data_IF_117999501253
#
_entry.id   IF_117999501253
#
_cell.length_a   1.000
_cell.length_b   1.000
_cell.length_c   1.000
_cell.angle_alpha   90.00
_cell.angle_beta   90.00
_cell.angle_gamma   90.00
#
_symmetry.space_group_name_H-M   'P 1'
#
loop_
_entity.id
_entity.type
_entity.pdbx_description
1 polymer ?
#
# COMPACT_ATOMS: atom_id res chain seq x y z
N UNK A 1 11.34 -46.79 70.48
CA UNK A 1 10.24 -45.14 70.34
C UNK A 1 11.73 -44.45 69.44
N UNK A 2 11.82 -43.72 68.12
CA UNK A 2 12.47 -43.19 68.15
C UNK A 2 11.76 -41.84 67.64
N UNK A 3 12.88 -40.79 67.63
CA UNK A 3 12.06 -39.47 68.53
C UNK A 3 11.50 -38.99 67.09
N UNK A 4 10.31 -37.88 67.73
CA UNK A 4 9.35 -37.21 67.21
C UNK A 4 10.41 -35.89 66.46
N UNK A 5 11.32 -35.55 66.25
CA UNK A 5 12.29 -34.75 65.73
C UNK A 5 13.07 -35.01 64.47
N UNK A 6 12.65 -36.25 64.15
CA UNK A 6 13.22 -36.94 62.82
C UNK A 6 11.98 -36.56 61.55
N UNK A 7 10.94 -36.46 62.11
CA UNK A 7 9.39 -36.36 61.18
C UNK A 7 9.01 -35.03 60.49
N UNK A 8 9.62 -33.84 61.50
CA UNK A 8 9.69 -32.36 61.13
C UNK A 8 10.47 -32.06 60.14
N UNK A 9 11.63 -32.20 59.49
CA UNK A 9 12.73 -31.90 58.44
C UNK A 9 11.58 -32.38 57.01
N UNK A 10 11.03 -32.61 56.91
CA UNK A 10 10.54 -33.59 56.08
C UNK A 10 9.00 -32.72 55.06
N UNK A 11 8.68 -31.61 56.16
CA UNK A 11 7.98 -30.56 55.56
C UNK A 11 8.53 -29.16 55.43
N UNK A 12 9.46 -29.19 54.47
CA UNK A 12 9.69 -27.59 54.17
C UNK A 12 10.59 -27.68 52.53
N UNK A 13 10.26 -28.59 51.71
CA UNK A 13 10.18 -28.72 50.21
C UNK A 13 9.16 -27.81 49.89
N UNK A 14 8.94 -27.05 50.17
CA UNK A 14 8.38 -25.85 49.27
C UNK A 14 8.45 -26.34 48.20
N UNK A 15 8.18 -27.24 47.13
CA UNK A 15 7.92 -27.31 45.34
C UNK A 15 8.10 -25.74 45.42
N UNK A 16 9.00 -25.20 44.88
CA UNK A 16 8.91 -24.04 44.29
C UNK A 16 8.91 -24.11 42.98
N UNK A 17 7.51 -24.45 42.49
CA UNK A 17 6.74 -24.48 41.02
C UNK A 17 7.45 -22.93 41.22
N UNK A 18 8.38 -22.78 40.16
CA UNK A 18 8.84 -21.63 39.54
C UNK A 18 7.84 -21.26 38.75
N UNK A 19 6.55 -20.54 38.78
CA UNK A 19 6.21 -19.91 37.53
C UNK A 19 6.84 -18.86 37.32
N UNK A 20 7.53 -19.91 35.50
CA UNK A 20 8.73 -19.09 35.57
C UNK A 20 8.51 -18.17 34.72
N UNK A 21 7.29 -17.25 34.74
CA UNK A 21 7.26 -15.90 34.56
C UNK A 21 7.18 -15.63 35.87
N UNK A 22 8.07 -14.44 36.09
CA UNK A 22 7.93 -13.66 37.66
C UNK A 22 7.21 -12.44 37.35
N UNK A 23 5.91 -11.68 37.89
CA UNK A 23 5.46 -10.74 37.26
C UNK A 23 5.98 -9.40 37.51
N UNK A 24 7.61 -9.59 38.24
CA UNK A 24 7.74 -7.79 38.55
C UNK A 24 9.56 -8.35 37.42
N UNK A 25 9.80 -9.16 37.29
CA UNK A 25 11.15 -9.59 37.03
C UNK A 25 11.02 -10.48 35.12
N UNK A 26 9.70 -11.23 34.71
CA UNK A 26 10.01 -11.89 33.54
C UNK A 26 10.92 -13.41 34.13
N UNK A 27 11.28 -14.34 32.87
CA UNK A 27 11.82 -13.46 31.96
C UNK A 27 11.05 -13.63 30.74
N UNK A 28 11.23 -12.43 29.55
CA UNK A 28 10.24 -12.08 28.34
C UNK A 28 10.58 -13.13 27.11
N UNK A 29 9.98 -14.07 26.99
CA UNK A 29 9.61 -14.45 25.25
C UNK A 29 10.44 -15.82 25.59
N UNK A 30 10.23 -16.04 27.04
CA UNK A 30 10.55 -17.99 27.24
C UNK A 30 9.04 -18.51 26.81
N UNK A 31 8.88 -19.38 25.81
CA UNK A 31 7.87 -20.34 26.04
C UNK A 31 7.59 -21.42 26.97
N UNK A 32 6.40 -21.70 27.52
CA UNK A 32 6.36 -22.47 28.62
C UNK A 32 4.69 -23.37 28.46
N UNK A 33 4.51 -24.75 28.37
CA UNK A 33 3.43 -25.55 28.43
C UNK A 33 2.76 -25.26 29.88
N UNK A 34 1.51 -24.68 29.83
CA UNK A 34 0.71 -24.28 30.59
C UNK A 34 -0.64 -24.84 30.27
N UNK A 35 -1.54 -25.57 31.61
CA UNK A 35 -2.84 -25.58 31.55
C UNK A 35 -3.73 -24.42 32.51
N UNK A 36 -4.65 -24.13 31.72
CA UNK A 36 -5.28 -22.53 31.87
C UNK A 36 -6.89 -22.75 32.22
N UNK A 37 -6.96 -22.11 33.35
CA UNK A 37 -8.83 -22.04 33.34
C UNK A 37 -9.24 -21.90 32.16
N UNK A 38 -10.15 -22.22 31.68
CA UNK A 38 -11.57 -21.87 30.66
C UNK A 38 -10.82 -22.51 29.42
N UNK A 39 -9.71 -23.28 29.58
CA UNK A 39 -9.54 -24.07 28.26
C UNK A 39 -9.69 -25.70 28.60
N UNK A 40 -9.52 -26.11 27.37
CA UNK A 40 -9.77 -27.70 27.11
C UNK A 40 -8.71 -28.16 26.87
N UNK A 41 -7.50 -28.70 27.23
CA UNK A 41 -6.39 -29.58 26.81
C UNK A 41 -4.94 -27.94 27.55
N UNK A 42 -3.95 -28.50 27.35
CA UNK A 42 -2.71 -27.57 27.59
C UNK A 42 -2.23 -26.83 26.44
N UNK A 43 -1.73 -25.90 26.64
CA UNK A 43 -1.35 -25.05 25.21
C UNK A 43 0.06 -24.32 25.99
N UNK A 44 0.69 -23.38 24.64
CA UNK A 44 1.77 -22.63 24.88
C UNK A 44 1.47 -21.60 25.09
N UNK A 45 2.55 -21.07 26.29
CA UNK A 45 2.30 -19.10 26.74
C UNK A 45 3.27 -19.02 26.87
N UNK A 46 3.73 -17.45 26.35
CA UNK A 46 4.97 -16.46 26.69
C UNK A 46 5.01 -15.67 27.57
N UNK A 47 5.88 -15.36 28.34
CA UNK A 47 5.65 -14.74 29.46
C UNK A 47 5.91 -13.32 28.79
N UNK A 48 5.59 -12.23 29.11
CA UNK A 48 5.55 -10.81 28.25
C UNK A 48 5.30 -9.86 29.23
N UNK A 49 5.59 -8.61 28.79
CA UNK A 49 5.14 -7.18 29.45
C UNK A 49 3.79 -7.12 29.34
N UNK A 50 2.72 -6.37 29.76
CA UNK A 50 2.08 -6.20 30.19
C UNK A 50 2.16 -5.07 28.58
N UNK A 51 2.42 -4.23 28.54
CA UNK A 51 2.97 -3.32 28.15
C UNK A 51 2.91 -4.16 26.16
N UNK A 52 3.35 -5.24 26.40
CA UNK A 52 3.25 -6.20 24.79
C UNK A 52 1.71 -6.46 24.55
N UNK A 53 1.29 -7.72 25.76
CA UNK A 53 -0.37 -7.36 25.30
C UNK A 53 -0.98 -6.75 25.26
N UNK A 54 -1.05 -5.56 26.21
CA UNK A 54 -2.12 -3.66 25.38
C UNK A 54 -1.42 -3.73 23.93
N UNK A 55 -0.86 -3.58 23.80
CA UNK A 55 -0.29 -3.01 22.09
C UNK A 55 -0.58 -4.09 21.00
N UNK A 56 -0.60 -5.32 21.44
CA UNK A 56 -1.27 -6.33 20.39
C UNK A 56 -2.37 -7.03 21.01
N UNK A 57 -3.20 -6.50 21.66
CA UNK A 57 -4.86 -6.81 21.80
C UNK A 57 -5.29 -5.26 21.54
N UNK A 58 -4.62 -4.28 21.25
CA UNK A 58 -5.03 -2.86 21.27
C UNK A 58 -5.94 -2.61 22.48
N UNK A 59 -5.48 -2.84 23.68
CA UNK A 59 -6.09 -2.68 24.93
C UNK A 59 -6.96 -3.28 25.45
N UNK A 60 -7.71 -4.36 24.89
CA UNK A 60 -8.73 -5.14 25.58
C UNK A 60 -8.33 -6.49 26.28
N UNK A 61 -6.99 -6.41 25.95
CA UNK A 61 -6.28 -7.55 26.84
C UNK A 61 -5.07 -6.51 27.85
N UNK A 62 -4.74 -7.02 29.08
CA UNK A 62 -3.82 -7.11 30.03
C UNK A 62 -3.73 -7.73 31.12
N UNK A 63 -2.54 -7.96 32.03
CA UNK A 63 -2.51 -8.48 32.70
C UNK A 63 -3.32 -9.14 33.57
N UNK A 64 -3.33 -10.10 34.31
CA UNK A 64 -4.61 -10.27 35.13
C UNK A 64 -4.46 -9.33 36.85
N UNK A 65 -3.16 -9.54 37.11
CA UNK A 65 -2.55 -8.48 38.06
C UNK A 65 -2.22 -7.07 37.62
N UNK A 66 -2.85 -6.20 37.65
CA UNK A 66 -2.62 -4.49 37.67
C UNK A 66 -1.58 -4.28 38.03
N UNK A 67 -0.62 -4.88 39.26
CA UNK A 67 0.60 -4.22 39.22
C UNK A 67 1.84 -4.80 38.36
N UNK A 68 1.53 -6.16 38.18
CA UNK A 68 2.63 -6.92 37.33
C UNK A 68 3.08 -6.73 36.04
N UNK A 69 4.00 -6.48 35.96
CA UNK A 69 4.75 -5.73 34.32
C UNK A 69 4.55 -6.93 33.92
N UNK A 70 4.86 -7.99 34.32
CA UNK A 70 4.95 -9.34 32.96
C UNK A 70 3.99 -10.20 33.57
N UNK A 71 2.90 -10.92 32.47
CA UNK A 71 2.07 -12.02 32.61
C UNK A 71 2.70 -13.19 31.64
N UNK A 72 1.76 -14.46 31.82
CA UNK A 72 1.83 -15.00 30.48
C UNK A 72 0.73 -14.57 29.71
N UNK A 73 1.44 -14.65 28.42
CA UNK A 73 0.14 -14.24 27.36
C UNK A 73 0.05 -15.70 26.44
N UNK A 74 -1.47 -15.85 26.52
CA UNK A 74 -1.77 -17.36 25.89
C UNK A 74 -1.59 -17.47 24.10
N UNK A 75 -1.17 -18.58 24.02
CA UNK A 75 -1.42 -18.70 21.98
C UNK A 75 -2.61 -18.63 21.63
N UNK A 76 -3.36 -19.69 22.63
CA UNK A 76 -5.24 -19.52 21.66
C UNK A 76 -5.75 -17.19 21.97
N UNK A 77 -4.96 -16.90 22.51
CA UNK A 77 -5.29 -15.07 22.86
C UNK A 77 -4.27 -14.69 22.03
N UNK A 78 -3.52 -14.64 22.05
CA UNK A 78 -2.18 -14.36 20.72
C UNK A 78 -2.71 -14.37 19.43
N UNK A 79 -3.10 -15.34 19.28
CA UNK A 79 -2.69 -16.44 17.44
C UNK A 79 -4.28 -16.39 16.95
N UNK A 80 -5.06 -16.65 18.11
CA UNK A 80 -6.94 -16.99 17.88
C UNK A 80 -8.07 -16.26 18.20
N UNK A 81 -7.59 -14.95 18.99
CA UNK A 81 -8.30 -14.33 20.32
C UNK A 81 -9.71 -15.25 20.74
N UNK A 82 -9.06 -16.00 21.81
CA UNK A 82 -9.77 -16.95 22.06
C UNK A 82 -9.25 -16.80 23.56
N UNK A 83 -10.03 -16.74 24.17
CA UNK A 83 -9.58 -16.56 25.91
C UNK A 83 -10.47 -18.12 26.71
N UNK A 84 -10.87 -18.70 25.98
CA UNK A 84 -11.31 -20.12 26.42
C UNK A 84 -11.98 -21.07 25.47
N UNK A 85 -12.06 -22.52 25.62
CA UNK A 85 -12.76 -23.35 24.79
C UNK A 85 -11.54 -24.18 24.43
N UNK A 86 -11.89 -25.32 23.46
CA UNK A 86 -10.87 -26.52 23.24
C UNK A 86 -9.35 -25.71 22.62
N UNK A 87 -8.28 -26.12 23.39
CA UNK A 87 -6.87 -25.62 22.53
C UNK A 87 -6.61 -26.47 21.25
N UNK A 88 -6.42 -25.35 20.12
CA UNK A 88 -6.33 -25.84 18.80
C UNK A 88 -4.98 -26.57 18.48
N UNK A 89 -4.95 -27.52 18.06
CA UNK A 89 -3.90 -28.26 17.49
C UNK A 89 -2.48 -27.41 17.50
N UNK A 90 -1.89 -26.20 16.63
CA UNK A 90 -1.19 -25.29 17.01
C UNK A 90 -0.54 -24.78 18.28
N UNK A 91 -1.91 -24.47 19.06
CA UNK A 91 -1.45 -23.98 20.20
C UNK A 91 -1.03 -25.08 21.27
N UNK A 92 -1.30 -26.43 21.03
CA UNK A 92 -0.98 -27.25 21.72
C UNK A 92 0.15 -27.89 21.98
N UNK A 93 0.17 -28.47 23.59
CA UNK A 93 1.81 -28.78 23.81
C UNK A 93 1.23 -29.76 24.89
N UNK A 94 2.42 -30.54 24.73
CA UNK A 94 2.17 -32.46 26.25
C UNK A 94 3.52 -31.63 27.06
N UNK A 95 3.56 -32.08 28.22
CA UNK A 95 4.27 -31.77 29.10
C UNK A 95 5.94 -33.28 29.10
N UNK A 96 6.12 -33.85 27.77
CA UNK A 96 7.08 -34.04 27.15
C UNK A 96 7.52 -34.16 26.16
N UNK A 97 6.95 -32.91 25.09
CA UNK A 97 7.54 -32.16 24.38
C UNK A 97 8.70 -31.31 24.53
N UNK A 98 9.59 -31.68 25.19
CA UNK A 98 11.42 -30.72 25.11
C UNK A 98 11.21 -30.10 23.68
N UNK A 99 10.76 -28.81 23.77
CA UNK A 99 11.41 -28.12 22.54
C UNK A 99 12.10 -28.19 22.31
N UNK A 100 12.60 -28.61 21.19
CA UNK A 100 14.54 -29.02 20.18
C UNK A 100 14.55 -27.50 19.95
N UNK A 101 15.42 -26.78 21.41
CA UNK A 101 15.72 -25.52 21.01
C UNK A 101 16.78 -25.41 19.85
N UNK A 102 17.11 -25.64 18.99
CA UNK A 102 18.12 -26.26 17.87
C UNK A 102 17.81 -25.10 16.51
N UNK A 103 17.14 -24.21 16.59
CA UNK A 103 16.45 -23.38 15.74
C UNK A 103 16.18 -22.07 16.36
N UNK A 104 16.38 -21.61 17.55
CA UNK A 104 15.71 -20.61 18.26
C UNK A 104 16.91 -20.54 19.37
N UNK A 105 18.09 -20.46 19.70
CA UNK A 105 18.83 -19.81 20.76
C UNK A 105 19.27 -18.42 20.42
N UNK A 106 19.18 -18.16 19.02
CA UNK A 106 19.82 -16.60 18.50
C UNK A 106 18.90 -15.53 18.67
N UNK A 107 18.07 -14.86 19.15
CA UNK A 107 16.87 -13.89 19.01
C UNK A 107 17.14 -13.66 20.75
N UNK A 108 17.69 -12.22 20.69
CA UNK A 108 17.64 -11.64 21.83
C UNK A 108 16.17 -11.50 22.56
N UNK A 109 15.93 -11.85 23.94
CA UNK A 109 14.85 -11.49 24.60
C UNK A 109 13.71 -9.97 24.33
N UNK A 110 14.46 -8.79 23.76
CA UNK A 110 13.78 -8.03 23.65
C UNK A 110 12.88 -8.00 22.15
N UNK A 111 13.19 -9.06 21.34
CA UNK A 111 12.98 -9.05 20.14
C UNK A 111 11.22 -9.94 20.29
N UNK A 112 10.79 -10.59 21.54
CA UNK A 112 9.33 -10.95 21.66
C UNK A 112 8.62 -9.12 22.51
N UNK A 113 9.42 -8.71 22.93
CA UNK A 113 8.60 -7.56 23.18
C UNK A 113 8.83 -6.37 22.90
N UNK A 114 9.06 -5.56 21.33
CA UNK A 114 9.78 -4.38 21.00
C UNK A 114 9.42 -3.20 21.98
N UNK A 115 10.24 -2.23 21.79
CA UNK A 115 10.15 -1.17 22.80
C UNK A 115 9.42 -0.28 21.34
N UNK A 116 9.13 0.95 22.15
CA UNK A 116 8.34 1.75 21.32
C UNK A 116 9.61 3.35 20.58
N UNK A 117 10.81 2.68 20.04
CA UNK A 117 11.85 3.44 20.16
C UNK A 117 12.22 2.48 19.03
N UNK A 118 12.88 1.11 19.11
CA UNK A 118 13.94 0.56 18.48
C UNK A 118 13.72 0.19 16.84
N UNK A 119 14.26 0.55 15.87
CA UNK A 119 14.25 0.29 14.58
C UNK A 119 14.87 -1.26 14.28
N UNK A 120 15.40 -1.39 14.69
CA UNK A 120 16.13 -2.65 14.65
C UNK A 120 15.75 -3.72 14.75
N UNK A 121 14.49 -3.95 15.36
CA UNK A 121 13.67 -5.13 15.74
C UNK A 121 13.08 -5.89 14.45
N UNK A 122 13.06 -4.80 12.75
CA UNK A 122 12.41 -5.38 11.54
C UNK A 122 14.05 -6.54 11.16
N UNK A 123 15.34 -5.78 11.46
CA UNK A 123 16.25 -6.36 10.46
C UNK A 123 17.17 -7.34 11.76
N UNK A 124 17.65 -7.21 13.03
CA UNK A 124 17.65 -8.30 13.74
C UNK A 124 17.09 -9.67 14.17
N UNK A 125 15.70 -9.09 14.79
CA UNK A 125 14.32 -10.32 15.00
C UNK A 125 13.69 -11.09 13.94
N UNK A 126 12.71 -10.27 13.02
CA UNK A 126 12.11 -10.60 12.07
C UNK A 126 13.07 -10.90 11.06
N UNK A 127 13.78 -10.61 9.94
CA UNK A 127 14.63 -10.95 9.61
C UNK A 127 15.88 -11.66 9.60
N UNK A 128 16.52 -12.05 10.80
CA UNK A 128 17.16 -13.17 11.20
C UNK A 128 16.02 -14.18 11.15
N UNK A 129 15.27 -14.42 11.46
CA UNK A 129 14.01 -15.50 11.42
C UNK A 129 13.78 -15.73 10.26
N UNK A 130 13.95 -14.82 9.35
CA UNK A 130 12.66 -15.08 7.87
C UNK A 130 13.73 -14.07 7.32
N UNK A 131 14.37 -15.06 6.03
CA UNK A 131 15.55 -14.74 5.13
C UNK A 131 14.92 -14.47 3.81
N UNK A 132 13.42 -13.57 3.82
CA UNK A 132 12.78 -13.36 2.92
C UNK A 132 13.34 -12.69 1.25
N UNK A 133 13.64 -13.45 0.63
CA UNK A 133 14.70 -12.87 -0.55
C UNK A 133 13.96 -13.00 -1.55
N UNK A 134 13.98 -12.20 -2.72
CA UNK A 134 13.62 -12.36 -4.05
C UNK A 134 12.92 -11.26 -4.95
N UNK A 135 12.36 -11.09 -5.58
CA UNK A 135 11.09 -9.70 -6.27
C UNK A 135 9.63 -9.93 -5.53
N UNK A 136 9.75 -11.13 -4.84
CA UNK A 136 8.47 -11.64 -4.43
C UNK A 136 8.59 -11.74 -2.64
N UNK A 137 10.45 -11.53 -2.56
CA UNK A 137 10.82 -11.49 -1.08
C UNK A 137 11.54 -10.14 -0.24
N UNK A 138 11.32 -9.05 -1.25
CA UNK A 138 11.33 -7.84 -0.89
C UNK A 138 10.00 -7.68 0.14
N UNK A 139 10.12 -7.67 1.04
CA UNK A 139 9.59 -8.14 1.95
C UNK A 139 8.91 -6.98 2.41
N UNK A 140 7.41 -6.69 1.74
CA UNK A 140 6.47 -5.10 1.72
C UNK A 140 6.30 -4.86 3.15
N UNK A 141 6.31 -6.22 4.25
CA UNK A 141 6.15 -5.05 5.54
C UNK A 141 7.11 -4.98 6.37
N UNK A 142 8.17 -5.31 5.68
CA UNK A 142 9.76 -4.84 6.16
C UNK A 142 9.97 -3.80 5.59
N UNK A 143 10.36 -3.70 4.70
CA UNK A 143 10.89 -2.53 4.35
C UNK A 143 9.69 -1.23 4.73
N UNK A 144 7.97 -0.74 4.37
CA UNK A 144 7.43 0.07 4.95
C UNK A 144 7.82 0.33 6.42
N UNK A 145 7.70 -0.63 7.05
CA UNK A 145 7.95 -0.86 8.65
C UNK A 145 9.35 0.09 9.23
N UNK A 146 10.71 -0.55 8.30
CA UNK A 146 11.47 -0.17 8.21
C UNK A 146 11.40 1.09 8.24
N UNK A 147 10.85 1.74 6.52
CA UNK A 147 11.36 2.73 5.88
C UNK A 147 10.27 3.90 7.37
N UNK A 148 9.21 3.95 7.32
CA UNK A 148 9.00 4.42 8.56
C UNK A 148 9.75 4.64 9.84
N UNK A 149 10.20 3.63 9.90
CA UNK A 149 11.32 3.56 11.22
C UNK A 149 12.61 4.66 11.42
N UNK A 150 13.32 4.47 9.73
CA UNK A 150 14.69 4.92 8.95
C UNK A 150 13.84 6.50 8.77
N UNK A 151 12.69 6.97 8.58
CA UNK A 151 12.02 8.26 8.38
C UNK A 151 11.59 9.44 9.60
N UNK A 152 11.48 8.28 10.83
CA UNK A 152 11.23 8.55 12.08
C UNK A 152 12.65 9.09 12.40
N UNK A 153 13.62 7.72 12.41
CA UNK A 153 15.12 7.51 13.08
C UNK A 153 15.72 9.06 11.97
N UNK A 154 15.51 9.58 11.16
CA UNK A 154 16.40 10.81 10.62
C UNK A 154 15.84 12.02 11.14
N UNK A 155 14.36 11.73 10.95
CA UNK A 155 13.29 12.97 10.90
C UNK A 155 12.62 13.36 12.04
N UNK A 156 12.79 12.67 13.30
CA UNK A 156 12.21 12.75 14.79
C UNK A 156 12.11 14.43 15.22
N UNK A 157 13.35 14.85 15.09
CA UNK A 157 13.05 16.21 15.49
C UNK A 157 12.23 17.44 15.06
N UNK A 158 11.71 16.86 14.08
CA UNK A 158 11.27 17.65 13.01
C UNK A 158 9.03 18.29 13.39
N UNK A 159 8.61 16.40 13.44
CA UNK A 159 7.71 16.55 14.15
C UNK A 159 6.89 17.09 15.41
N UNK A 160 6.01 17.48 15.21
CA UNK A 160 5.79 17.83 16.97
C UNK A 160 5.73 16.41 18.02
N UNK A 161 5.33 16.86 19.22
CA UNK A 161 5.26 16.41 20.55
C UNK A 161 4.37 15.03 20.06
N UNK A 162 2.78 15.44 19.59
CA UNK A 162 2.14 14.60 19.56
C UNK A 162 1.86 13.39 18.08
N UNK A 163 2.58 14.00 17.16
CA UNK A 163 3.17 13.53 15.96
C UNK A 163 4.57 12.62 16.34
N UNK A 164 5.46 12.48 17.17
CA UNK A 164 5.95 12.05 17.27
C UNK A 164 5.85 10.94 18.61
N UNK A 165 4.62 10.99 19.42
CA UNK A 165 3.97 10.11 20.06
C UNK A 165 3.14 9.03 19.46
N UNK A 166 2.16 9.35 18.43
CA UNK A 166 1.83 8.69 17.41
C UNK A 166 2.75 7.52 17.21
N UNK A 167 3.83 8.57 16.18
CA UNK A 167 4.73 7.54 14.99
C UNK A 167 5.36 6.31 16.14
N UNK A 168 5.57 6.59 17.13
CA UNK A 168 6.35 5.46 18.36
C UNK A 168 5.43 4.29 18.25
N UNK A 169 3.82 4.88 18.51
CA UNK A 169 2.87 4.02 18.54
C UNK A 169 2.37 3.24 17.58
N UNK A 170 2.98 3.92 16.09
CA UNK A 170 2.44 2.82 14.72
C UNK A 170 3.29 2.06 14.61
N UNK A 171 4.30 2.30 15.17
CA UNK A 171 5.60 1.55 14.85
C UNK A 171 5.59 0.23 15.93
N UNK A 172 5.86 0.83 16.97
CA UNK A 172 5.44 -0.54 18.01
C UNK A 172 4.34 -1.74 17.55
N UNK A 173 3.04 -0.47 17.65
CA UNK A 173 2.12 -1.46 16.93
C UNK A 173 2.38 -2.71 15.83
N UNK A 174 3.12 -1.83 15.09
CA UNK A 174 3.18 -3.09 13.72
C UNK A 174 4.17 -4.08 14.23
N UNK A 175 5.06 -3.60 15.12
CA UNK A 175 6.27 -4.75 15.29
C UNK A 175 5.19 -5.67 16.36
N UNK A 176 4.24 -5.37 17.18
CA UNK A 176 3.79 -6.25 18.01
C UNK A 176 2.92 -6.86 17.27
N UNK A 177 2.59 -6.73 16.08
CA UNK A 177 1.73 -7.77 15.41
C UNK A 177 2.04 -8.52 14.70
N UNK A 178 3.64 -8.56 14.22
CA UNK A 178 4.63 -9.53 14.03
C UNK A 178 5.49 -10.42 14.42
N UNK A 179 5.74 -10.28 16.26
CA UNK A 179 5.64 -11.22 17.08
C UNK A 179 5.30 -12.50 17.33
N UNK A 180 3.90 -12.63 16.86
CA UNK A 180 3.41 -14.11 16.97
C UNK A 180 4.57 -15.05 16.08
N UNK A 181 5.18 -14.47 14.76
CA UNK A 181 6.04 -15.07 13.94
C UNK A 181 7.49 -15.74 14.21
N UNK A 182 7.59 -14.58 15.78
CA UNK A 182 8.82 -15.21 16.40
C UNK A 182 8.41 -16.53 17.22
N UNK A 183 7.15 -17.09 17.48
CA UNK A 183 6.88 -17.94 18.48
C UNK A 183 7.35 -19.61 17.48
N UNK A 184 7.52 -20.66 18.61
CA UNK A 184 8.12 -21.39 17.90
C UNK A 184 6.98 -22.69 17.26
N UNK A 185 5.92 -21.98 17.99
CA UNK A 185 4.53 -22.91 16.85
C UNK A 185 4.10 -22.10 15.93
N UNK A 186 4.38 -21.24 15.45
CA UNK A 186 4.42 -20.65 14.00
C UNK A 186 4.84 -20.79 13.11
N UNK A 187 4.66 -21.27 12.01
CA UNK A 187 5.60 -21.35 11.23
C UNK A 187 5.23 -20.88 9.87
N UNK A 188 5.48 -19.56 9.48
CA UNK A 188 5.03 -18.39 8.76
C UNK A 188 5.98 -18.38 7.15
N UNK A 189 5.23 -18.28 5.90
CA UNK A 189 5.93 -17.47 4.53
C UNK A 189 6.16 -15.90 4.88
N UNK A 190 7.34 -15.59 4.30
CA UNK A 190 7.43 -14.22 3.47
C UNK A 190 6.15 -13.92 3.19
N UNK A 191 5.12 -14.48 3.01
CA UNK A 191 3.65 -14.16 2.21
C UNK A 191 2.40 -13.75 3.29
N UNK A 192 2.85 -14.90 4.50
CA UNK A 192 1.90 -14.53 5.30
C UNK A 192 2.03 -13.68 6.22
N UNK A 193 3.76 -13.42 6.52
CA UNK A 193 4.45 -11.87 7.26
C UNK A 193 4.01 -10.78 6.62
N UNK A 194 3.75 -10.50 5.56
CA UNK A 194 3.16 -9.59 4.22
C UNK A 194 2.19 -9.38 4.57
N UNK A 195 1.28 -9.98 4.61
CA UNK A 195 -0.40 -10.20 4.40
C UNK A 195 -0.58 -9.55 6.16
N UNK A 196 0.20 -10.33 6.67
CA UNK A 196 -0.42 -9.74 8.68
C UNK A 196 0.02 -8.26 8.99
N UNK A 197 1.20 -7.75 8.00
CA UNK A 197 1.62 -6.36 8.53
C UNK A 197 0.47 -5.58 7.40
N UNK A 198 -0.02 -5.78 6.23
CA UNK A 198 -0.46 -5.08 5.80
C UNK A 198 -2.09 -4.80 6.69
N UNK A 199 -2.94 -5.90 6.66
CA UNK A 199 -3.85 -6.14 7.44
C UNK A 199 -3.89 -5.08 8.88
N UNK A 200 -2.50 -5.38 10.22
CA UNK A 200 -2.48 -4.41 11.06
C UNK A 200 -1.91 -2.99 10.71
N UNK A 201 -1.75 -2.47 9.74
CA UNK A 201 -1.82 -0.80 9.21
C UNK A 201 -2.55 -0.22 9.82
N UNK A 202 -3.70 -0.17 9.14
CA UNK A 202 -5.14 0.55 9.20
C UNK A 202 -5.37 0.55 10.81
N UNK A 203 -5.49 -0.97 11.55
CA UNK A 203 -5.37 -0.61 12.83
C UNK A 203 -4.45 0.39 13.69
N UNK A 204 -3.58 0.38 13.09
CA UNK A 204 -2.52 0.68 13.84
C UNK A 204 -2.26 2.06 14.16
N UNK A 205 -2.78 2.57 12.78
CA UNK A 205 -2.71 4.05 12.94
C UNK A 205 -3.90 4.85 13.36
N UNK A 206 -4.85 4.18 13.94
CA UNK A 206 -5.94 4.04 14.83
C UNK A 206 -5.79 4.37 16.25
N UNK A 207 -5.55 3.18 16.29
CA UNK A 207 -5.07 2.78 17.74
C UNK A 207 -3.66 2.40 17.99
N UNK A 208 -2.63 3.53 17.65
CA UNK A 208 -1.57 2.77 18.17
C UNK A 208 -0.88 2.35 19.35
N UNK A 209 -1.92 2.38 20.76
CA UNK A 209 -1.12 2.00 21.71
C UNK A 209 -2.34 2.76 22.80
N UNK A 210 -2.82 2.33 23.83
CA UNK A 210 -2.93 3.41 24.89
C UNK A 210 -2.96 4.00 25.30
N UNK A 211 -3.41 5.61 25.44
CA UNK A 211 -2.98 6.53 25.63
C UNK A 211 -2.21 7.75 24.57
N UNK A 212 -1.87 6.85 23.67
CA UNK A 212 -1.32 7.73 22.77
C UNK A 212 -2.28 8.29 21.32
N UNK A 213 -1.75 9.18 20.89
CA UNK A 213 -2.51 9.80 19.82
C UNK A 213 -3.18 9.01 19.08
N UNK A 214 -4.50 9.57 18.06
CA UNK A 214 -4.89 8.24 16.61
C UNK A 214 -4.00 9.09 15.56
N UNK A 215 -4.13 8.85 14.40
CA UNK A 215 -3.64 9.54 12.92
C UNK A 215 -4.77 11.01 13.16
N UNK A 216 -6.12 10.67 13.63
CA UNK A 216 -7.13 11.97 13.98
C UNK A 216 -6.39 13.42 14.69
N UNK A 217 -5.35 12.87 15.69
CA UNK A 217 -4.92 13.73 16.85
C UNK A 217 -3.80 14.54 16.50
N UNK A 218 -2.79 14.19 15.30
CA UNK A 218 -1.98 14.33 15.40
C UNK A 218 -2.04 16.03 14.19
N UNK A 219 -0.74 16.84 13.61
CA UNK A 219 -1.47 17.95 13.16
C UNK A 219 -1.11 17.39 11.70
N UNK A 220 -1.90 18.10 10.71
CA UNK A 220 -2.03 17.81 9.22
C UNK A 220 -0.39 18.36 9.11
N UNK A 221 0.26 18.95 9.31
CA UNK A 221 1.30 19.25 9.06
C UNK A 221 2.52 17.82 9.43
N UNK A 222 2.43 17.29 10.46
CA UNK A 222 3.20 15.69 10.64
C UNK A 222 2.87 14.69 9.69
N UNK A 223 1.42 14.61 9.34
CA UNK A 223 0.84 13.71 8.68
C UNK A 223 1.74 13.67 6.87
N UNK A 224 1.25 14.83 6.53
CA UNK A 224 1.72 15.30 5.19
C UNK A 224 3.29 15.19 4.85
N UNK A 225 4.34 15.51 5.97
CA UNK A 225 5.49 15.36 5.81
C UNK A 225 5.63 13.97 6.13
N UNK A 226 5.03 13.07 6.77
CA UNK A 226 5.25 11.56 6.94
C UNK A 226 5.34 10.97 5.82
N UNK A 227 3.48 11.43 5.39
CA UNK A 227 3.61 10.96 3.89
C UNK A 227 4.12 11.46 2.40
N UNK A 228 4.71 12.29 2.36
CA UNK A 228 5.42 12.41 1.11
C UNK A 228 7.18 12.30 1.55
N UNK A 229 7.58 12.31 3.02
CA UNK A 229 8.49 11.44 2.89
C UNK A 229 8.67 10.18 2.72
N UNK A 230 7.98 9.76 2.67
CA UNK A 230 7.60 7.96 3.29
C UNK A 230 7.50 7.40 1.28
N UNK A 231 6.68 8.46 0.68
CA UNK A 231 6.47 8.34 -0.49
C UNK A 231 7.23 8.27 -1.44
N UNK A 232 8.91 9.38 -1.35
CA UNK A 232 9.92 9.65 -2.14
C UNK A 232 10.45 8.38 -2.03
N UNK A 233 11.06 7.61 -0.47
CA UNK A 233 11.03 6.47 -0.09
C UNK A 233 10.96 5.15 -0.86
N UNK A 234 9.64 5.16 -1.87
CA UNK A 234 8.97 4.26 -2.07
C UNK A 234 8.47 3.93 -3.23
N UNK A 235 8.95 4.82 -4.60
CA UNK A 235 8.73 5.08 -5.53
C UNK A 235 8.01 4.31 -6.21
N UNK A 236 9.31 2.75 -6.53
CA UNK A 236 8.87 1.65 -7.20
C UNK A 236 8.45 0.43 -6.81
N UNK A 237 7.73 0.53 -5.75
CA UNK A 237 6.64 -1.20 -5.23
C UNK A 237 5.38 -0.86 -5.51
N UNK A 238 4.59 -1.91 -6.05
CA UNK A 238 3.93 -2.31 -5.95
C UNK A 238 2.74 -2.21 -4.83
N UNK A 239 3.19 -2.46 -3.15
CA UNK A 239 3.15 -2.97 -2.27
C UNK A 239 3.15 -1.47 -1.80
N UNK A 240 3.64 -0.69 -1.63
CA UNK A 240 4.06 0.35 -1.13
C UNK A 240 2.84 1.54 -1.71
N UNK A 241 2.28 1.42 -2.85
CA UNK A 241 1.24 1.74 -3.12
C UNK A 241 -0.05 1.97 -2.12
N UNK A 242 -0.27 0.62 -1.89
CA UNK A 242 -0.90 0.49 -0.38
C UNK A 242 -0.74 0.45 0.79
N UNK A 243 0.48 0.91 1.08
CA UNK A 243 0.72 1.77 2.39
C UNK A 243 0.42 2.86 2.42
N UNK A 244 0.74 3.46 1.42
CA UNK A 244 0.52 4.80 0.77
C UNK A 244 -1.17 5.18 1.03
N UNK A 245 -1.90 4.02 0.30
CA UNK A 245 -2.91 4.18 -0.06
C UNK A 245 -3.45 3.83 2.03
N UNK A 246 -3.39 3.22 2.41
CA UNK A 246 -3.87 2.94 3.68
C UNK A 246 -3.39 3.93 4.40
N UNK A 247 -2.52 4.41 4.97
CA UNK A 247 -2.37 6.03 4.97
C UNK A 247 -3.08 6.99 5.20
N UNK A 248 -3.03 7.18 3.65
CA UNK A 248 -3.95 8.16 2.86
C UNK A 248 -5.52 8.12 3.44
N UNK A 249 -5.66 7.02 3.09
CA UNK A 249 -7.36 6.57 3.50
C UNK A 249 -7.52 6.80 5.17
N UNK A 250 -6.89 6.52 6.03
CA UNK A 250 -6.96 6.43 7.35
C UNK A 250 -6.96 8.07 7.46
N UNK A 251 -5.90 8.70 7.33
CA UNK A 251 -5.73 10.58 7.22
C UNK A 251 -7.15 10.71 6.73
N UNK A 252 -7.75 10.80 5.37
CA UNK A 252 -9.09 11.05 5.01
C UNK A 252 -10.19 10.74 5.77
N UNK A 253 -10.27 10.13 6.66
CA UNK A 253 -11.80 9.87 7.52
C UNK A 253 -11.45 10.35 9.11
N UNK A 254 -10.83 11.16 8.80
CA UNK A 254 -10.47 12.56 10.05
C UNK A 254 -11.28 13.85 9.20
N UNK A 255 -12.12 14.23 9.85
CA UNK A 255 -12.27 15.83 9.30
C UNK A 255 -11.16 16.39 9.07
N UNK A 256 -10.25 16.89 10.36
CA UNK A 256 -9.26 17.58 10.35
C UNK A 256 -8.18 17.44 9.70
N UNK A 257 -8.02 16.59 8.81
CA UNK A 257 -7.35 16.07 7.28
C UNK A 257 -7.99 16.48 6.38
N UNK A 258 -9.32 16.46 6.10
CA UNK A 258 -10.27 16.79 4.89
C UNK A 258 -9.46 18.16 4.48
N UNK A 259 -9.51 19.13 5.17
CA UNK A 259 -9.51 20.75 5.01
C UNK A 259 -8.05 20.59 4.31
N UNK A 260 -8.02 21.97 2.94
CA UNK A 260 -6.88 22.09 2.34
C UNK A 260 -5.82 22.27 3.11
N UNK A 261 -4.38 21.98 2.79
CA UNK A 261 -3.67 22.91 3.42
C UNK A 261 -3.51 23.71 2.08
N UNK A 262 -2.92 24.97 2.45
CA UNK A 262 -2.66 26.03 1.19
C UNK A 262 -1.81 25.82 0.05
N UNK A 263 -0.91 24.33 1.03
CA UNK A 263 0.42 23.81 0.31
C UNK A 263 0.06 22.73 -0.81
N UNK A 264 -1.52 22.04 -0.76
CA UNK A 264 -1.33 20.74 -1.06
C UNK A 264 -2.60 21.09 -1.93
N UNK A 265 -1.94 20.72 -3.80
CA UNK A 265 -3.51 21.32 -4.75
C UNK A 265 -4.05 19.81 -5.20
N UNK A 266 -5.18 19.45 -5.27
CA UNK A 266 -5.86 18.05 -5.65
C UNK A 266 -7.02 18.61 -7.22
N UNK A 267 -6.37 17.36 -7.57
CA UNK A 267 -7.45 17.59 -8.89
C UNK A 267 -7.42 16.17 -9.43
N UNK A 268 -8.99 15.84 -9.78
CA UNK A 268 -9.30 14.62 -10.44
C UNK A 268 -9.59 14.59 -11.39
N UNK A 269 -9.88 13.09 -11.98
CA UNK A 269 -9.82 13.01 -13.33
C UNK A 269 -10.49 11.86 -13.84
N UNK A 270 -11.09 11.72 -14.77
CA UNK A 270 -12.12 10.94 -15.63
C UNK A 270 -11.13 10.11 -16.28
N UNK A 271 -10.51 8.80 -16.14
CA UNK A 271 -10.00 8.15 -16.96
C UNK A 271 -10.78 7.05 -17.44
N UNK A 272 -10.84 6.74 -18.66
CA UNK A 272 -11.65 5.68 -19.61
C UNK A 272 -10.52 4.49 -19.33
N UNK A 273 -10.52 3.31 -19.04
CA UNK A 273 -9.86 2.11 -19.38
C UNK A 273 -10.95 1.35 -20.35
N UNK A 274 -9.99 0.76 -21.82
CA UNK A 274 -10.98 -0.46 -22.69
C UNK A 274 -10.69 -1.25 -22.05
N UNK A 275 -11.27 -2.98 -21.79
CA UNK A 275 -11.26 -3.55 -21.02
C UNK A 275 -11.73 -4.92 -22.10
N UNK A 276 -11.10 -6.06 -21.96
CA UNK A 276 -11.55 -7.21 -22.92
C UNK A 276 -12.42 -8.01 -22.12
N UNK A 277 -12.94 -7.91 -20.90
CA UNK A 277 -14.13 -8.60 -20.07
C UNK A 277 -14.91 -7.83 -19.33
N UNK A 278 -15.81 -8.37 -19.45
CA UNK A 278 -17.15 -7.70 -18.89
C UNK A 278 -17.18 -8.19 -17.37
N UNK A 279 -16.11 -7.68 -16.54
CA UNK A 279 -15.92 -7.51 -15.12
C UNK A 279 -16.32 -6.27 -15.03
N UNK A 280 -16.92 -6.24 -13.67
CA UNK A 280 -17.74 -5.39 -13.59
C UNK A 280 -17.10 -4.37 -12.49
N UNK A 281 -16.38 -5.00 -11.94
CA UNK A 281 -15.15 -4.60 -10.50
C UNK A 281 -13.91 -4.82 -11.04
N UNK A 282 -13.02 -3.51 -10.86
CA UNK A 282 -11.66 -3.91 -11.01
C UNK A 282 -11.21 -3.90 -9.36
N UNK A 283 -10.28 -5.18 -9.58
CA UNK A 283 -9.10 -5.37 -8.73
C UNK A 283 -8.38 -4.17 -7.98
N UNK A 284 -7.91 -4.43 -7.38
CA UNK A 284 -6.93 -3.63 -6.01
C UNK A 284 -5.43 -3.75 -6.99
N UNK A 285 -5.28 -4.29 -7.81
CA UNK A 285 -3.76 -4.78 -8.66
C UNK A 285 -3.95 -3.35 -9.76
N UNK A 286 -5.34 -3.93 -10.53
CA UNK A 286 -6.12 -2.83 -11.48
C UNK A 286 -5.91 -1.36 -11.21
N UNK A 287 -6.43 -1.27 -9.61
CA UNK A 287 -6.56 0.22 -8.98
C UNK A 287 -5.08 0.49 -9.05
N UNK A 288 -4.38 0.17 -8.55
CA UNK A 288 -2.96 0.44 -8.94
C UNK A 288 -2.09 0.81 -9.95
N UNK A 289 -2.40 -0.35 -10.90
CA UNK A 289 -1.08 -0.50 -12.37
C UNK A 289 -2.15 1.08 -12.93
N UNK A 290 -3.58 1.43 -13.12
CA UNK A 290 -3.53 2.69 -13.47
C UNK A 290 -3.18 3.62 -12.99
N UNK A 291 -3.48 3.83 -11.25
CA UNK A 291 -2.98 5.43 -11.23
C UNK A 291 -1.01 5.26 -11.64
N UNK A 292 -0.38 4.18 -11.27
CA UNK A 292 0.89 4.01 -11.47
C UNK A 292 1.00 4.58 -12.64
N UNK A 293 0.11 4.13 -13.79
CA UNK A 293 0.47 4.83 -15.61
C UNK A 293 0.16 6.25 -15.48
N UNK A 294 -0.77 6.68 -14.76
CA UNK A 294 -0.75 7.85 -14.50
C UNK A 294 -0.10 9.00 -14.18
N UNK A 295 0.59 8.23 -12.58
CA UNK A 295 1.57 9.23 -12.11
C UNK A 295 2.81 9.17 -13.38
N UNK A 296 3.19 8.03 -13.99
CA UNK A 296 4.41 7.80 -14.61
C UNK A 296 4.37 8.66 -15.92
N UNK A 297 2.94 9.21 -16.21
CA UNK A 297 2.48 9.69 -17.53
C UNK A 297 2.88 11.35 -17.25
N UNK A 298 2.38 11.55 -16.12
CA UNK A 298 2.42 13.26 -15.88
C UNK A 298 4.11 13.47 -15.26
N UNK A 299 4.37 12.74 -14.32
CA UNK A 299 5.75 12.81 -14.29
C UNK A 299 7.12 12.92 -15.36
N UNK A 300 7.02 12.43 -16.06
CA UNK A 300 7.51 12.18 -18.00
C UNK A 300 7.26 13.36 -18.45
N UNK A 301 5.81 13.89 -18.89
CA UNK A 301 5.74 14.76 -19.40
C UNK A 301 5.74 16.47 -19.27
N UNK A 302 5.25 16.06 -16.96
CA UNK A 302 5.71 17.78 -17.01
C UNK A 302 7.51 17.99 -16.23
N UNK A 303 7.68 16.62 -16.00
CA UNK A 303 9.25 16.80 -15.05
C UNK A 303 9.09 17.51 -13.49
N UNK A 304 8.23 17.54 -13.26
CA UNK A 304 7.69 17.81 -12.03
C UNK A 304 9.06 17.02 -10.60
N UNK A 305 9.25 15.98 -10.96
CA UNK A 305 10.66 15.48 -10.62
C UNK A 305 11.98 16.32 -10.17
N UNK A 306 11.81 16.86 -11.47
CA UNK A 306 13.58 17.52 -11.45
C UNK A 306 12.94 19.22 -10.71
N UNK A 307 12.07 19.38 -11.33
CA UNK A 307 11.53 20.86 -10.56
C UNK A 307 10.93 20.74 -8.78
N UNK A 308 11.31 20.23 -8.13
CA UNK A 308 10.96 19.82 -6.84
C UNK A 308 9.28 20.02 -6.42
N UNK A 309 8.55 18.82 -7.30
CA UNK A 309 7.22 18.63 -7.21
C UNK A 309 7.08 17.22 -6.85
N UNK A 310 6.47 16.93 -5.79
CA UNK A 310 6.08 15.45 -5.39
C UNK A 310 4.01 15.46 -5.91
N UNK A 311 4.12 14.16 -6.19
CA UNK A 311 3.05 14.04 -6.68
C UNK A 311 2.49 12.62 -6.69
N UNK A 312 1.29 11.92 -5.94
CA UNK A 312 0.90 10.69 -5.62
C UNK A 312 -1.03 11.11 -6.62
N UNK A 313 -1.00 9.39 -7.17
CA UNK A 313 -2.19 9.77 -7.87
C UNK A 313 -3.03 8.22 -7.24
N UNK A 314 -4.11 7.94 -7.47
CA UNK A 314 -5.00 7.10 -6.75
C UNK A 314 -6.23 6.36 -7.42
N UNK A 315 -7.09 5.86 -7.13
CA UNK A 315 -8.11 5.18 -7.83
C UNK A 315 -9.37 5.32 -6.60
N UNK A 316 -10.27 6.48 -6.75
CA UNK A 316 -11.10 6.50 -5.89
C UNK A 316 -12.71 5.54 -5.50
N UNK A 317 -12.80 5.29 -7.06
CA UNK A 317 -13.69 4.62 -7.76
C UNK A 317 -14.29 4.36 -9.11
N UNK A 318 -14.77 3.37 -9.51
CA UNK A 318 -15.15 3.33 -10.85
C UNK A 318 -16.08 2.84 -10.91
N UNK A 319 -16.73 3.53 -12.53
CA UNK A 319 -18.38 2.84 -12.98
C UNK A 319 -17.81 1.99 -14.22
N UNK A 320 -18.84 0.68 -14.36
CA UNK A 320 -18.47 0.11 -15.33
C UNK A 320 -19.81 0.73 -16.41
N UNK A 321 -19.67 1.04 -17.36
CA UNK A 321 -20.40 1.42 -18.16
C UNK A 321 -21.64 0.39 -19.10
N UNK A 322 -22.89 0.49 -18.72
CA UNK A 322 -23.57 -0.74 -19.12
C UNK A 322 -23.65 -0.89 -20.67
N UNK A 323 -22.91 -2.25 -21.50
CA UNK A 323 -22.95 -2.03 -22.49
C UNK A 323 -21.72 -1.71 -23.21
N UNK A 324 -21.10 -1.40 -22.58
CA UNK A 324 -19.25 -0.94 -23.07
C UNK A 324 -18.32 -1.79 -22.80
N UNK A 325 -17.31 -2.19 -23.48
CA UNK A 325 -16.14 -3.08 -23.13
C UNK A 325 -14.92 -1.61 -22.49
N UNK A 326 -15.70 0.03 -21.60
CA UNK A 326 -15.09 0.90 -20.92
C UNK A 326 -15.42 0.71 -19.66
N UNK A 327 -14.35 1.01 -18.83
CA UNK A 327 -14.39 1.37 -17.28
C UNK A 327 -14.35 2.98 -16.89
N UNK A 328 -14.67 3.70 -16.91
CA UNK A 328 -14.98 5.24 -16.36
C UNK A 328 -13.66 5.08 -14.54
N UNK A 329 -12.97 5.36 -14.76
CA UNK A 329 -12.03 5.31 -13.11
C UNK A 329 -12.06 6.75 -12.62
N UNK A 330 -12.25 6.99 -11.43
CA UNK A 330 -12.19 8.40 -10.78
C UNK A 330 -10.45 8.60 -10.55
N UNK A 331 -9.65 9.23 -10.95
CA UNK A 331 -8.28 9.29 -10.68
C UNK A 331 -8.11 10.04 -9.74
N UNK A 332 -7.82 10.10 -8.16
CA UNK A 332 -6.98 11.61 -7.71
C UNK A 332 -5.83 11.50 -7.76
N UNK A 333 -5.37 12.85 -7.82
CA UNK A 333 -3.84 13.56 -7.94
C UNK A 333 -3.83 14.51 -6.92
N UNK A 334 -2.94 13.93 -6.04
CA UNK A 334 -2.00 15.04 -4.80
C UNK A 334 -1.08 15.61 -5.05
N UNK A 335 -0.94 16.78 -5.07
CA UNK A 335 0.64 17.40 -5.79
C UNK A 335 1.12 18.33 -4.53
N UNK A 336 2.31 18.43 -4.18
CA UNK A 336 3.06 19.08 -3.26
C UNK A 336 4.32 19.62 -3.83
N UNK A 337 4.52 20.70 -3.30
CA UNK A 337 6.11 21.25 -3.40
C UNK A 337 7.20 20.22 -2.35
N UNK A 338 8.11 19.65 -3.03
CA UNK A 338 8.89 18.92 -1.67
C UNK A 338 9.34 19.23 -0.93
N UNK A 339 10.13 20.97 -1.24
CA UNK A 339 10.56 22.05 0.51
C UNK A 339 9.70 21.93 1.28
N UNK A 340 8.40 21.29 0.86
CA UNK A 340 7.19 21.84 2.38
C UNK A 340 7.46 20.75 2.97
N UNK A 341 7.24 19.14 2.25
CA UNK A 341 6.94 17.89 3.29
C UNK A 341 7.97 16.81 2.52
N UNK A 342 8.38 17.15 1.95
CA UNK A 342 9.71 15.81 1.45
C UNK A 342 10.72 16.56 2.57
N UNK A 343 11.15 15.54 4.05
CA UNK A 343 12.17 15.63 5.13
C UNK A 343 13.56 15.45 4.02
N UNK A 344 13.48 15.03 2.95
CA UNK A 344 14.63 14.63 2.10
C UNK A 344 15.02 15.50 1.20
N UNK A 345 13.78 16.48 0.67
CA UNK A 345 14.37 17.42 -0.09
C UNK A 345 14.16 18.75 -0.28
N UNK A 346 14.44 19.33 0.97
CA UNK A 346 14.26 20.42 1.90
C UNK A 346 15.11 21.65 0.78
N UNK A 347 15.93 21.32 0.47
CA UNK A 347 16.46 22.58 -0.81
C UNK A 347 16.14 22.78 -2.25
N UNK A 348 14.94 21.87 -2.12
CA UNK A 348 13.92 22.64 -3.68
C UNK A 348 13.36 23.89 -3.41
N UNK A 349 13.40 24.67 -4.32
CA UNK A 349 12.88 25.96 -4.79
C UNK A 349 10.84 25.05 -4.57
N UNK A 350 10.39 26.08 -3.75
CA UNK A 350 8.67 25.74 -3.86
C UNK A 350 8.29 26.74 -5.07
N UNK A 351 7.15 25.53 -5.37
CA UNK A 351 7.15 25.83 -6.86
C UNK A 351 5.03 26.85 -6.79
N UNK A 352 4.76 26.91 -7.59
CA UNK A 352 3.66 27.78 -7.91
C UNK A 352 2.47 26.20 -8.19
N UNK A 353 2.34 25.69 -7.27
CA UNK A 353 1.39 24.46 -7.76
C UNK A 353 0.37 24.80 -8.84
N UNK A 354 -0.76 26.14 -8.63
CA UNK A 354 -1.84 26.44 -9.37
C UNK A 354 -0.90 26.41 -10.51
N UNK A 355 -0.43 26.84 -11.10
CA UNK A 355 0.42 27.64 -12.45
C UNK A 355 0.87 25.99 -13.07
N UNK A 356 1.34 25.17 -12.07
CA UNK A 356 1.61 23.76 -12.81
C UNK A 356 0.71 22.66 -13.00
N UNK A 357 -0.21 22.84 -12.52
CA UNK A 357 -1.28 22.38 -12.63
C UNK A 357 -2.52 22.92 -13.81
N UNK A 358 -1.99 24.34 -13.91
CA UNK A 358 -2.74 25.14 -15.17
C UNK A 358 -1.69 24.42 -16.41
N UNK A 359 -0.31 24.26 -16.54
CA UNK A 359 0.38 23.66 -17.84
C UNK A 359 -0.27 22.40 -17.85
N UNK A 360 -0.21 21.37 -16.82
CA UNK A 360 -0.64 19.97 -16.96
C UNK A 360 -1.82 20.19 -17.95
N UNK A 361 -2.98 21.00 -17.93
CA UNK A 361 -4.24 20.65 -18.03
C UNK A 361 -4.01 21.26 -19.80
N UNK A 362 -3.14 22.18 -20.08
CA UNK A 362 -3.34 22.72 -21.05
C UNK A 362 -2.41 21.75 -22.44
N UNK A 363 -1.70 21.25 -21.43
CA UNK A 363 -0.70 19.66 -22.01
C UNK A 363 -1.79 18.73 -22.56
N UNK A 364 -2.40 18.46 -21.73
CA UNK A 364 -3.83 17.09 -21.53
C UNK A 364 -4.40 17.73 -22.93
N UNK A 365 -5.11 18.90 -22.60
CA UNK A 365 -6.08 19.70 -24.16
C UNK A 365 -5.24 19.43 -25.43
N UNK A 366 -3.76 19.54 -25.51
CA UNK A 366 -3.91 19.50 -26.54
C UNK A 366 -3.06 17.79 -26.95
N UNK A 367 -2.41 17.02 -26.70
CA UNK A 367 -2.36 15.87 -26.79
C UNK A 367 -3.69 14.95 -26.39
N UNK A 368 -3.85 14.09 -27.49
CA UNK A 368 -4.20 12.75 -27.47
C UNK A 368 -3.15 11.86 -26.49
N UNK A 369 -3.31 11.34 -25.09
CA UNK A 369 -2.26 10.94 -24.34
C UNK A 369 -1.56 9.58 -25.22
N UNK A 370 -0.34 9.59 -25.76
CA UNK A 370 0.25 8.74 -26.77
C UNK A 370 -0.27 7.10 -26.05
N UNK A 371 -0.65 6.79 -26.69
CA UNK A 371 -1.64 5.28 -26.56
C UNK A 371 -0.23 4.46 -26.06
N UNK A 372 -0.45 4.46 -24.63
CA UNK A 372 0.64 3.39 -23.92
C UNK A 372 0.21 2.44 -23.86
N UNK A 373 -0.39 1.10 -24.39
CA UNK A 373 -0.42 -0.36 -24.63
C UNK A 373 -1.55 -0.48 -23.90
N UNK A 374 -2.12 0.25 -23.46
CA UNK A 374 -3.08 -0.14 -22.29
C UNK A 374 -4.72 1.07 -22.39
N UNK A 375 -4.86 1.86 -23.70
CA UNK A 375 -5.85 3.02 -23.99
C UNK A 375 -6.71 3.60 -22.64
N UNK A 376 -5.88 4.35 -21.91
CA UNK A 376 -6.14 5.29 -20.86
C UNK A 376 -6.60 6.26 -21.59
N UNK A 377 -7.59 7.08 -21.81
CA UNK A 377 -8.27 8.44 -22.33
C UNK A 377 -9.10 9.26 -21.38
N UNK A 378 -7.79 10.28 -21.04
CA UNK A 378 -8.85 11.67 -19.86
C UNK A 378 -9.91 11.75 -20.19
N UNK A 379 -10.89 11.95 -19.76
CA UNK A 379 -12.34 12.51 -20.32
C UNK A 379 -12.74 13.86 -19.87
N UNK A 380 -12.06 14.02 -18.24
CA UNK A 380 -12.71 14.99 -17.39
C UNK A 380 -11.72 14.91 -16.10
N UNK A 381 -12.18 16.98 -16.11
CA UNK A 381 -10.89 17.13 -14.76
C UNK A 381 -11.64 18.26 -14.14
N UNK A 382 -11.35 17.89 -12.75
CA UNK A 382 -11.93 19.09 -11.43
C UNK A 382 -10.50 19.35 -10.79
N UNK A 383 -10.49 21.14 -10.87
CA UNK A 383 -9.43 21.66 -9.52
C UNK A 383 -10.64 21.66 -7.99
N UNK A 384 -9.85 20.60 -6.91
CA UNK A 384 -10.80 21.22 -5.72
C UNK A 384 -10.23 21.70 -5.04
N UNK A 385 -10.96 21.89 -3.69
CA UNK A 385 -10.98 22.95 -2.62
C UNK A 385 -10.22 21.85 -1.98
N UNK A 386 -10.76 20.94 -1.92
CA UNK A 386 -10.75 19.38 -0.53
C UNK A 386 -10.83 18.14 -0.94
N UNK A 387 -10.45 17.34 -0.92
CA UNK A 387 -10.64 15.47 -1.26
C UNK A 387 -11.96 15.60 -1.60
N UNK A 388 -13.15 15.63 -1.14
CA UNK A 388 -14.56 15.40 -1.02
C UNK A 388 -14.81 16.21 -2.59
N UNK A 389 -14.29 17.38 -2.80
CA UNK A 389 -14.29 18.18 -4.41
C UNK A 389 -16.06 18.30 -4.23
N UNK A 390 -16.84 18.60 -3.34
CA UNK A 390 -18.06 19.28 -3.27
C UNK A 390 -18.32 20.32 -4.11
N UNK A 391 -17.81 21.42 -4.40
CA UNK A 391 -17.61 22.44 -4.87
C UNK A 391 -16.33 22.53 -5.85
N UNK A 392 -16.27 21.93 -7.14
CA UNK A 392 -15.06 21.93 -7.86
C UNK A 392 -14.83 23.40 -8.02
N UNK A 393 -13.68 23.97 -8.12
CA UNK A 393 -13.01 25.26 -8.30
C UNK A 393 -13.47 25.85 -10.03
N UNK A 394 -12.90 24.59 -10.48
CA UNK A 394 -12.79 24.64 -11.80
C UNK A 394 -13.16 22.94 -13.01
N UNK A 395 -14.07 22.63 -13.45
CA UNK A 395 -14.67 21.87 -14.19
C UNK A 395 -14.64 21.70 -15.66
N UNK A 396 -13.79 20.91 -16.44
CA UNK A 396 -13.80 21.24 -17.65
C UNK A 396 -13.94 19.71 -18.84
N UNK A 397 -14.90 19.39 -19.75
CA UNK A 397 -14.56 18.02 -20.16
C UNK A 397 -13.30 18.17 -21.27
N UNK A 398 -13.12 17.23 -21.48
CA UNK A 398 -11.88 17.22 -22.03
C UNK A 398 -12.59 16.54 -23.74
N UNK A 399 -12.49 17.53 -24.57
CA UNK A 399 -12.89 17.21 -25.96
C UNK A 399 -11.71 16.68 -26.86
N UNK A 400 -11.61 15.40 -26.81
CA UNK A 400 -10.77 14.21 -27.94
C UNK A 400 -11.24 15.39 -29.50
N UNK A 401 -10.77 16.62 -29.71
CA UNK A 401 -10.58 16.68 -30.98
C UNK A 401 -10.15 15.66 -31.88
N UNK A 402 -10.77 14.63 -31.95
CA UNK A 402 -10.36 13.62 -33.68
C UNK A 402 -10.35 14.71 -34.71
N UNK A 403 -8.83 14.55 -34.95
CA UNK A 403 -8.64 15.29 -36.23
C UNK A 403 -9.70 14.44 -37.36
N UNK A 404 -9.94 15.15 -37.94
CA UNK A 404 -11.01 14.89 -39.12
C UNK A 404 -10.60 13.96 -39.78
N UNK A 405 -9.15 13.57 -40.00
CA UNK A 405 -8.63 12.64 -40.94
C UNK A 405 -8.88 11.04 -39.91
N UNK A 406 -8.57 11.49 -38.59
CA UNK A 406 -9.11 9.92 -37.61
C UNK A 406 -10.43 9.74 -37.62
N UNK A 407 -10.68 10.39 -37.60
CA UNK A 407 -12.73 10.38 -37.46
C UNK A 407 -12.92 9.50 -38.83
N UNK A 408 -12.15 10.21 -40.15
CA UNK A 408 -12.57 9.47 -41.80
C UNK A 408 -11.80 8.16 -41.60
N UNK A 409 -10.36 7.99 -41.37
CA UNK A 409 -9.74 6.41 -41.48
C UNK A 409 -10.77 5.18 -41.03
N UNK A 410 -11.47 5.98 -39.70
CA UNK A 410 -12.07 5.00 -38.71
C UNK A 410 -12.87 4.45 -39.60
N UNK A 411 -13.64 5.50 -40.09
CA UNK A 411 -15.43 5.01 -40.83
C UNK A 411 -15.06 4.46 -41.77
N UNK A 412 -13.71 5.12 -43.35
CA UNK A 412 -13.39 4.13 -43.97
C UNK A 412 -12.82 2.71 -43.49
N UNK A 413 -12.60 2.32 -42.29
CA UNK A 413 -12.33 0.99 -42.04
C UNK A 413 -13.56 -0.39 -41.65
N UNK A 414 -14.52 0.69 -41.13
CA UNK A 414 -15.69 0.29 -40.58
C UNK A 414 -16.42 0.10 -42.12
N UNK A 415 -16.67 0.47 -42.82
CA UNK A 415 -17.10 0.60 -44.20
C UNK A 415 -16.65 -0.12 -45.07
N UNK A 416 -15.32 -1.05 -44.82
CA UNK A 416 -14.70 -1.98 -45.46
C UNK A 416 -14.88 -3.03 -44.89
N UNK A 417 -15.30 -2.84 -43.37
CA UNK A 417 -14.94 -4.54 -42.89
C UNK A 417 -16.87 -4.57 -42.97
N UNK A 418 -17.98 -3.89 -43.34
CA UNK A 418 -19.73 -4.10 -43.60
C UNK A 418 -19.96 -4.21 -44.49
N UNK A 419 -19.27 -3.89 -45.61
CA UNK A 419 -19.12 -4.61 -47.30
C UNK A 419 -17.88 -5.04 -47.64
N UNK A 420 -17.70 -6.02 -48.19
CA UNK A 420 -16.64 -6.93 -48.87
C UNK A 420 -16.38 -6.05 -50.59
N UNK A 421 -16.76 -5.20 -51.09
CA UNK A 421 -16.90 -4.47 -52.25
C UNK A 421 -16.08 -3.31 -52.24
N UNK A 422 -14.96 -2.98 -52.72
CA UNK A 422 -14.16 -1.66 -52.91
C UNK A 422 -15.25 -0.78 -53.29
N UNK A 423 -14.55 0.34 -52.59
CA UNK A 423 -14.85 1.84 -52.76
C UNK A 423 -13.74 2.67 -53.38
N UNK A 424 -13.44 2.84 -54.63
CA UNK A 424 -13.07 4.12 -55.23
C UNK A 424 -13.54 5.51 -54.55
N UNK A 425 -12.90 5.92 -53.99
CA UNK A 425 -13.22 7.45 -53.58
C UNK A 425 -12.11 8.39 -54.70
N UNK A 426 -12.75 8.64 -55.01
CA UNK A 426 -11.93 10.03 -56.21
C UNK A 426 -12.66 10.85 -54.90
N UNK A 427 -11.19 11.64 -54.38
CA UNK A 427 -11.06 12.92 -54.00
C UNK A 427 -11.10 13.77 -54.97
N UNK A 428 -12.22 14.59 -55.12
CA UNK A 428 -12.10 15.88 -56.10
C UNK A 428 -11.14 16.70 -55.81
N UNK A 429 -10.26 17.31 -56.35
CA UNK A 429 -9.14 18.72 -56.53
C UNK A 429 -7.88 18.21 -56.97
N UNK A 430 -7.64 18.07 -57.88
CA UNK A 430 -6.45 18.08 -58.61
C UNK A 430 -6.75 17.86 -60.52
N UNK A 431 -6.41 18.85 -61.08
CA UNK A 431 -6.63 19.44 -62.41
C UNK A 431 -5.70 18.56 -63.27
N UNK A 432 -6.15 17.22 -63.88
CA UNK A 432 -5.33 16.53 -64.87
C UNK A 432 -5.33 17.55 -66.34
N UNK A 433 -4.16 17.17 -66.87
CA UNK A 433 -4.21 18.07 -68.08
C UNK A 433 -4.03 16.55 -69.17
N UNK A 434 -5.01 16.51 -69.71
CA UNK A 434 -4.79 15.79 -70.84
C UNK A 434 -4.24 14.71 -71.28
N UNK A 435 -3.90 13.40 -70.92
CA UNK A 435 -2.99 12.04 -71.64
C UNK A 435 -3.86 11.76 -72.63
N UNK A 436 -2.59 11.75 -73.60
CA UNK A 436 -2.67 10.91 -75.04
C UNK A 436 -2.83 10.01 -74.93
N UNK A 437 -3.79 9.29 -75.49
CA UNK A 437 -3.60 7.41 -76.44
C UNK A 437 -3.11 6.99 -76.71
N UNK A 438 -2.26 6.28 -76.48
CA UNK A 438 -1.48 5.37 -77.26
C UNK A 438 -2.37 3.72 -77.53
N UNK A 439 -2.60 3.29 -78.24
CA UNK A 439 -3.37 1.84 -78.58
C UNK A 439 -1.54 0.97 -78.24
N UNK A 440 -2.22 -0.48 -77.43
CA UNK A 440 -1.24 -1.55 -77.91
C UNK A 440 -2.12 -2.84 -77.26
N UNK A 441 -1.80 -3.13 -78.43
CA UNK A 441 -2.36 -5.08 -78.48
C UNK A 441 -2.79 -5.97 -77.51
N UNK A 442 -3.99 -6.24 -77.83
CA UNK A 442 -4.82 -7.41 -77.62
C UNK A 442 -3.34 -8.64 -76.78
N UNK A 443 -3.39 -9.29 -75.66
CA UNK A 443 -3.58 -10.70 -75.99
C UNK A 443 -4.34 -10.94 -74.20
N UNK A 444 -4.77 -12.21 -74.43
CA UNK A 444 -5.74 -13.05 -73.77
C UNK A 444 -5.46 -13.61 -72.13
N UNK A 445 -6.14 -13.59 -71.42
CA UNK A 445 -5.99 -14.21 -70.47
C UNK A 445 -5.37 -14.09 -69.14
N UNK A 446 -5.21 -12.43 -68.47
CA UNK A 446 -4.99 -12.35 -66.97
C UNK A 446 -6.12 -11.38 -66.24
N UNK A 447 -6.36 -11.30 -64.90
CA UNK A 447 -7.44 -10.58 -64.48
C UNK A 447 -6.10 -9.69 -64.36
N UNK A 448 -7.13 -7.95 -64.65
CA UNK A 448 -6.22 -7.26 -64.41
C UNK A 448 -5.76 -6.95 -63.19
N UNK A 449 -4.77 -6.57 -62.55
CA UNK A 449 -4.57 -5.81 -61.11
C UNK A 449 -3.83 -4.65 -62.21
N UNK A 450 -4.35 -3.05 -61.76
CA UNK A 450 -3.94 -1.59 -62.62
C UNK A 450 -3.21 -1.56 -61.02
N UNK A 451 -1.76 -1.95 -61.03
CA UNK A 451 -1.10 -1.07 -60.17
C UNK A 451 -0.73 0.46 -60.88
N UNK A 452 -0.53 1.14 -59.95
CA UNK A 452 -1.00 2.83 -60.32
C UNK A 452 0.56 2.75 -58.99
N UNK A 453 1.54 3.23 -60.17
CA UNK A 453 2.96 3.59 -59.31
C UNK A 453 2.65 5.57 -59.73
N UNK A 454 2.55 6.08 -58.43
CA UNK A 454 3.19 7.73 -58.30
C UNK A 454 4.21 7.70 -57.98
N UNK A 455 5.02 8.25 -58.55
CA UNK A 455 6.18 8.71 -58.83
C UNK A 455 6.10 10.08 -57.69
N UNK A 456 6.78 10.06 -56.69
CA UNK A 456 6.53 11.57 -55.52
C UNK A 456 8.39 12.18 -56.04
N UNK A 457 8.49 12.55 -56.60
CA UNK A 457 9.52 13.76 -56.54
C UNK A 457 9.56 14.46 -55.60
N UNK A 458 10.38 14.72 -54.58
CA UNK A 458 10.44 15.59 -53.21
C UNK A 458 10.51 17.35 -53.75
#
# INVERSE_FOLDING_TARGET
>A
MPSIRTVLLLILVILKVSCNCDPNNGPVGEPECVQLNGYIGTQWATCLTDDYIQSNSFGTIKCMDRQANYCYYQCMVEVHGKNDGLVTPNCHCDGFTKYNNTVRTDLPSWCFSPSLDDCRWIGECLQKQYRCTGYLGKSYAMEFTQNVCQAYADHYPRFSLDGGKWMNGVRKCLQSKLVPFLRPWMKATCNTINLRALQSQYKCLYVPGMGLPSICNITSEDLWSLFWTLQENMRESEIHYYSLFNLLTAALSCEEHMHRLDTLEIMKFQVNKRTFSNKYQLTEYEKYDISRKVTKFISREMKWQETGISLYTFVEGYQAQTNSYNVVCNVTIIITSKSIYDFNDQKSVPQNLSDELRKLLKHIQKRDIPNTTNRLTFSYFYLCESFNCSQPLKSEEICNQRTPAESIATAITYLAYLGGIAILIIIAGVSIKKFKKNRLSKNRNQTNIIAVVARVDI
#
